data_IF_173357248527
#
_entry.id   IF_173357248527
#
_cell.length_a   1.000
_cell.length_b   1.000
_cell.length_c   1.000
_cell.angle_alpha   90.00
_cell.angle_beta   90.00
_cell.angle_gamma   90.00
#
_symmetry.space_group_name_H-M   'P 1'
#
loop_
_entity.id
_entity.type
_entity.pdbx_description
1 polymer ?
#
# COMPACT_ATOMS: atom_id res chain seq x y z
N UNK A 1 -1.02 2.71 27.78
CA UNK A 1 0.53 3.73 26.26
C UNK A 1 -0.87 4.51 25.91
N UNK A 2 -0.49 6.00 25.64
CA UNK A 2 -1.24 6.94 25.07
C UNK A 2 -2.14 6.73 23.60
N UNK A 3 -2.27 7.15 22.72
CA UNK A 3 -2.67 6.97 21.33
C UNK A 3 -1.79 8.02 20.28
N UNK A 4 -0.77 8.98 21.00
CA UNK A 4 0.64 9.54 20.48
C UNK A 4 1.17 8.79 20.74
N UNK A 5 1.88 7.71 22.03
CA UNK A 5 3.04 6.83 21.90
C UNK A 5 3.12 6.16 20.95
N UNK A 6 1.59 5.50 20.72
CA UNK A 6 1.45 4.62 19.37
C UNK A 6 1.66 5.06 18.25
N UNK A 7 1.43 6.06 17.61
CA UNK A 7 1.54 6.92 16.36
C UNK A 7 3.00 7.02 16.69
N UNK A 8 3.71 7.31 17.64
CA UNK A 8 5.16 7.88 17.53
C UNK A 8 6.23 6.53 17.58
N UNK A 9 5.49 5.41 17.96
CA UNK A 9 6.04 4.18 17.95
C UNK A 9 6.19 3.21 16.31
N UNK A 10 5.24 3.10 15.90
CA UNK A 10 5.11 2.78 14.73
C UNK A 10 6.07 3.73 13.58
N UNK A 11 5.87 5.44 13.69
CA UNK A 11 6.32 6.15 12.60
C UNK A 11 8.68 5.84 13.03
N UNK A 12 8.23 5.54 14.31
CA UNK A 12 9.76 5.11 14.60
C UNK A 12 10.54 3.60 13.58
N UNK A 13 9.61 2.76 14.00
CA UNK A 13 9.46 1.61 13.02
C UNK A 13 9.72 2.02 11.70
N UNK A 14 8.63 2.69 10.97
CA UNK A 14 9.05 2.26 9.52
C UNK A 14 9.72 3.96 9.47
N UNK A 15 10.60 4.44 9.83
CA UNK A 15 12.18 5.56 9.73
C UNK A 15 12.75 4.78 9.75
N UNK A 16 12.73 3.68 10.01
CA UNK A 16 14.04 1.96 10.33
C UNK A 16 13.99 1.26 9.39
N UNK A 17 12.68 1.83 8.40
CA UNK A 17 12.70 0.13 7.59
C UNK A 17 12.08 -0.14 7.83
N UNK A 18 11.22 -1.04 8.59
CA UNK A 18 10.73 -1.99 9.61
C UNK A 18 9.31 -2.04 8.96
N UNK A 19 8.72 -3.41 8.69
CA UNK A 19 7.52 -3.52 8.27
C UNK A 19 6.85 -3.98 10.16
N UNK A 20 5.61 -3.10 9.63
CA UNK A 20 4.70 -3.05 10.82
C UNK A 20 3.62 -3.93 10.67
N UNK A 21 3.27 -4.72 11.14
CA UNK A 21 1.63 -5.44 11.13
C UNK A 21 0.80 -5.40 13.05
N UNK A 22 -0.39 -4.64 12.23
CA UNK A 22 -1.25 -4.01 13.81
C UNK A 22 -2.09 -4.83 13.84
N UNK A 23 -2.55 -5.88 14.60
CA UNK A 23 -3.24 -6.69 15.16
C UNK A 23 -4.03 -6.51 15.90
N UNK A 24 -5.66 -6.58 16.05
CA UNK A 24 -6.55 -5.96 16.96
C UNK A 24 -8.06 -6.85 16.76
N UNK A 25 -8.64 -6.54 17.64
CA UNK A 25 -10.29 -7.22 17.36
C UNK A 25 -11.08 -5.96 16.53
N UNK A 26 -11.94 -6.96 15.95
CA UNK A 26 -12.68 -6.07 15.12
C UNK A 26 -12.83 -4.30 15.95
N UNK A 27 -13.25 -3.12 15.02
CA UNK A 27 -13.16 -2.05 16.45
C UNK A 27 -12.25 -1.40 16.89
N UNK A 28 -11.06 -1.87 17.12
CA UNK A 28 -10.07 -1.86 17.88
C UNK A 28 -9.47 -0.24 17.73
N UNK A 29 -9.89 0.03 16.62
CA UNK A 29 -9.28 1.89 16.28
C UNK A 29 -7.81 1.42 15.06
N UNK A 30 -7.36 0.15 14.52
CA UNK A 30 -6.63 -0.14 13.63
C UNK A 30 -6.39 0.74 12.32
N UNK A 31 -7.75 1.22 11.71
CA UNK A 31 -7.74 2.01 10.72
C UNK A 31 -7.29 3.15 10.76
N UNK A 32 -7.89 3.70 11.74
CA UNK A 32 -7.98 5.31 12.70
C UNK A 32 -6.16 5.43 12.86
N UNK A 33 -5.54 4.45 13.37
CA UNK A 33 -4.80 4.12 13.83
C UNK A 33 -3.65 4.65 12.18
N UNK A 34 -4.03 3.59 11.07
CA UNK A 34 -3.29 3.80 9.85
C UNK A 34 -3.71 5.27 9.53
N UNK A 35 -4.67 5.64 9.75
CA UNK A 35 -4.72 7.16 9.36
C UNK A 35 -4.17 7.90 9.80
N UNK A 36 -4.03 8.20 11.29
CA UNK A 36 -3.02 8.50 11.97
C UNK A 36 -1.23 8.72 11.62
N UNK A 37 -0.87 7.62 11.32
CA UNK A 37 -0.01 7.17 10.72
C UNK A 37 0.39 7.72 9.46
N UNK A 38 -0.56 7.94 8.44
CA UNK A 38 -0.23 8.48 7.10
C UNK A 38 -0.47 10.28 7.17
N UNK A 39 -1.01 10.85 8.26
CA UNK A 39 -0.98 11.96 8.10
C UNK A 39 0.24 12.42 8.92
N UNK A 40 0.81 11.86 9.44
CA UNK A 40 2.56 11.97 9.87
C UNK A 40 3.55 11.67 8.94
N UNK A 41 3.31 11.29 7.84
CA UNK A 41 4.34 10.75 6.72
C UNK A 41 4.36 11.82 5.84
N UNK A 42 3.92 13.28 6.16
CA UNK A 42 3.66 13.91 4.99
C UNK A 42 5.46 14.18 4.56
N UNK A 43 5.47 14.06 3.15
CA UNK A 43 6.83 14.03 2.60
C UNK A 43 7.84 12.79 2.15
N UNK A 44 6.74 11.48 2.45
CA UNK A 44 7.21 10.27 2.08
C UNK A 44 6.00 9.99 0.90
N UNK A 45 6.53 9.09 0.26
CA UNK A 45 5.31 8.18 -0.87
C UNK A 45 4.95 7.51 -0.45
N UNK A 46 3.14 7.61 -0.05
CA UNK A 46 2.49 7.11 0.51
C UNK A 46 1.35 5.83 -0.38
N UNK A 47 1.45 4.68 -0.68
CA UNK A 47 -0.09 4.29 -1.26
C UNK A 47 -0.68 3.10 -0.74
N UNK A 48 -1.96 3.10 -0.35
CA UNK A 48 -2.62 2.61 0.40
C UNK A 48 -3.92 1.73 -0.24
N UNK A 49 -3.68 0.16 -0.01
CA UNK A 49 -4.46 -0.59 -0.52
C UNK A 49 -5.04 -1.73 0.25
N UNK A 50 -6.73 -1.37 0.08
CA UNK A 50 -7.26 -3.04 1.15
C UNK A 50 -7.89 -3.51 0.35
N UNK A 51 -7.35 -4.91 1.05
CA UNK A 51 -7.64 -5.83 0.83
C UNK A 51 -9.08 -6.71 0.13
N UNK A 52 -10.07 -5.74 -0.06
CA UNK A 52 -11.41 -6.30 -0.40
C UNK A 52 -11.60 -6.35 -1.72
N UNK A 53 -10.78 -5.39 -2.34
CA UNK A 53 -10.84 -5.92 -4.07
C UNK A 53 -10.44 -6.94 -4.67
N UNK A 54 -10.41 -7.00 -6.21
CA UNK A 54 -10.01 -7.66 -6.62
C UNK A 54 -8.35 -7.66 -7.06
N UNK A 55 -7.48 -8.72 -7.18
CA UNK A 55 -6.06 -8.04 -7.48
C UNK A 55 -5.74 -7.58 -8.28
N UNK A 56 -6.51 -6.92 -9.56
CA UNK A 56 -6.17 -6.15 -10.93
C UNK A 56 -6.69 -4.75 -10.19
N UNK A 57 -7.71 -4.73 -9.72
CA UNK A 57 -7.85 -3.63 -9.18
C UNK A 57 -6.96 -2.98 -7.89
N UNK A 58 -7.10 -3.78 -7.29
CA UNK A 58 -5.78 -3.63 -6.13
C UNK A 58 -4.09 -2.69 -6.57
N UNK A 59 -3.62 -3.45 -8.08
CA UNK A 59 -2.49 -3.15 -8.41
C UNK A 59 -2.79 -2.15 -9.32
N UNK A 60 -3.98 -2.08 -10.15
CA UNK A 60 -4.34 -0.48 -10.87
C UNK A 60 -4.60 0.61 -9.94
N UNK A 61 -4.80 0.57 -8.76
CA UNK A 61 -5.08 1.78 -8.01
C UNK A 61 -3.98 2.19 -6.99
N UNK A 62 -2.90 1.15 -7.06
CA UNK A 62 -1.29 1.82 -6.87
C UNK A 62 -0.71 2.33 -7.80
N UNK A 63 -0.74 2.12 -9.08
CA UNK A 63 -0.48 2.91 -10.46
C UNK A 63 -0.52 4.05 -10.53
N UNK A 64 -2.30 3.97 -9.90
CA UNK A 64 -2.76 5.68 -9.96
C UNK A 64 -2.48 6.57 -8.95
N UNK A 65 -2.76 6.09 -7.78
CA UNK A 65 -1.52 6.63 -6.51
C UNK A 65 -0.17 6.85 -6.92
N UNK A 66 0.31 6.16 -7.07
CA UNK A 66 1.88 6.31 -7.56
C UNK A 66 2.09 7.26 -8.79
N UNK A 67 0.91 7.31 -10.21
CA UNK A 67 0.83 8.15 -10.73
C UNK A 67 1.14 10.14 -10.51
N UNK A 68 -0.15 10.32 -9.53
CA UNK A 68 -0.86 11.34 -8.63
C UNK A 68 0.63 11.82 -8.12
N UNK A 69 1.39 10.83 -7.63
CA UNK A 69 2.26 11.61 -6.74
C UNK A 69 3.82 11.31 -7.73
N UNK A 70 3.53 11.81 -8.85
CA UNK A 70 4.52 12.03 -9.67
C UNK A 70 5.17 10.61 -10.73
N UNK A 71 4.71 9.56 -10.12
CA UNK A 71 5.48 8.66 -10.79
C UNK A 71 5.44 8.26 -12.40
N UNK A 72 6.30 7.88 -13.46
CA UNK A 72 5.78 7.64 -14.67
C UNK A 72 5.41 6.49 -14.85
N UNK A 73 4.36 5.86 -14.89
CA UNK A 73 3.72 4.47 -15.07
C UNK A 73 3.24 4.33 -15.95
N UNK A 74 3.11 5.23 -16.84
CA UNK A 74 2.56 5.43 -18.00
C UNK A 74 3.69 5.11 -19.21
N UNK A 75 4.74 5.51 -18.78
CA UNK A 75 6.33 5.38 -19.87
C UNK A 75 6.08 6.26 -20.82
N UNK A 76 5.28 6.79 -21.37
CA UNK A 76 5.14 8.11 -22.12
C UNK A 76 4.41 8.97 -21.41
N UNK A 77 5.67 10.11 -21.03
CA UNK A 77 4.77 11.58 -20.17
C UNK A 77 4.37 12.25 -21.23
N UNK A 78 4.43 12.29 -22.29
CA UNK A 78 3.51 12.92 -23.55
C UNK A 78 2.08 12.29 -23.34
N UNK A 79 1.82 10.89 -23.27
CA UNK A 79 0.40 10.62 -23.10
C UNK A 79 -0.45 11.02 -22.03
N UNK A 80 -1.73 11.57 -22.94
CA UNK A 80 -2.55 11.74 -21.13
C UNK A 80 -2.89 10.51 -20.36
N UNK A 81 -3.29 10.70 -18.97
CA UNK A 81 -3.34 9.94 -18.05
C UNK A 81 -4.86 9.35 -18.76
N UNK A 82 -5.74 9.52 -19.30
CA UNK A 82 -6.84 8.84 -19.35
C UNK A 82 -6.05 7.52 -20.64
N UNK A 83 -5.74 7.88 -21.72
CA UNK A 83 -5.63 6.96 -22.49
C UNK A 83 -4.65 5.91 -21.83
N UNK A 84 -3.29 6.46 -20.86
CA UNK A 84 -2.67 5.91 -20.48
C UNK A 84 -2.98 4.38 -19.77
N UNK A 85 -4.37 5.38 -18.48
CA UNK A 85 -4.83 3.99 -17.49
C UNK A 85 -5.85 3.43 -18.36
N UNK A 86 -6.45 3.64 -19.51
CA UNK A 86 -7.55 2.39 -20.77
C UNK A 86 -6.14 1.58 -21.16
N UNK A 87 -5.01 1.95 -21.28
CA UNK A 87 -3.95 0.88 -21.81
C UNK A 87 -3.78 0.03 -20.79
N UNK A 88 -3.12 0.63 -19.24
CA UNK A 88 -3.36 -0.33 -18.12
C UNK A 88 -4.35 -0.90 -17.90
N UNK A 89 -5.76 -0.48 -17.61
CA UNK A 89 -6.86 -2.04 -17.65
C UNK A 89 -6.24 -2.86 -18.58
N UNK A 90 -5.85 -2.09 -19.68
CA UNK A 90 -5.99 -4.15 -20.71
C UNK A 90 -4.75 -5.10 -20.03
N UNK A 91 -3.77 -4.68 -19.31
CA UNK A 91 -2.43 -4.97 -18.47
C UNK A 91 -3.36 -6.49 -17.84
N UNK A 92 -2.24 -7.64 -17.84
CA UNK A 92 -2.10 -8.31 -16.98
C UNK A 92 -1.86 -8.13 -15.95
N UNK A 93 -1.95 -8.70 -14.60
CA UNK A 93 -1.38 -8.29 -13.37
C UNK A 93 0.61 -8.14 -13.28
N UNK A 94 0.48 -9.27 -14.01
CA UNK A 94 1.98 -9.07 -13.63
C UNK A 94 3.30 -7.98 -14.64
N UNK A 95 2.34 -7.63 -16.02
CA UNK A 95 2.98 -6.63 -16.46
C UNK A 95 2.25 -4.74 -15.25
N UNK A 96 1.26 -5.28 -15.03
CA UNK A 96 1.03 -4.16 -13.56
C UNK A 96 1.82 -4.12 -12.84
N UNK A 97 2.57 -4.80 -12.35
CA UNK A 97 3.61 -5.69 -11.44
C UNK A 97 4.70 -4.69 -12.03
N UNK A 98 5.04 -5.16 -12.86
CA UNK A 98 6.28 -4.52 -13.63
C UNK A 98 6.63 -3.05 -13.85
N UNK A 99 5.25 -2.35 -14.00
CA UNK A 99 5.41 -0.96 -14.11
C UNK A 99 5.44 0.20 -12.98
N UNK A 100 4.89 -1.00 -11.84
CA UNK A 100 5.30 -0.14 -10.28
C UNK A 100 6.56 -0.89 -9.64
N UNK A 101 7.08 -2.03 -9.76
CA UNK A 101 7.83 -2.50 -9.00
C UNK A 101 9.20 -1.55 -9.00
N UNK A 102 9.41 -0.67 -10.18
CA UNK A 102 10.75 0.28 -10.04
C UNK A 102 10.62 1.48 -8.77
N UNK A 103 9.66 1.30 -8.51
CA UNK A 103 9.32 2.44 -7.42
C UNK A 103 8.96 2.32 -6.32
N UNK A 104 8.42 1.35 -6.14
CA UNK A 104 7.92 0.19 -4.71
C UNK A 104 9.04 0.57 -3.39
N UNK A 105 10.47 1.02 -3.92
CA UNK A 105 11.24 1.02 -2.78
C UNK A 105 11.23 2.30 -2.05
N UNK A 106 10.65 2.94 -3.12
CA UNK A 106 10.71 4.85 -2.22
C UNK A 106 9.23 4.88 -1.60
N UNK A 107 8.28 3.94 -2.04
CA UNK A 107 6.65 4.24 -1.08
C UNK A 107 6.73 3.71 -0.16
N UNK A 108 5.83 4.08 0.98
CA UNK A 108 4.91 3.23 2.44
C UNK A 108 3.88 2.65 1.83
N UNK A 109 3.93 1.42 1.98
CA UNK A 109 2.00 1.12 1.78
C UNK A 109 1.29 0.72 2.76
N UNK A 110 0.10 1.22 3.18
CA UNK A 110 -0.66 1.18 4.11
C UNK A 110 -1.46 -0.08 3.43
N UNK A 111 -1.32 -1.05 4.50
CA UNK A 111 -2.39 -2.54 3.82
C UNK A 111 -3.55 -2.66 5.16
N UNK A 112 -4.64 -2.05 4.41
CA UNK A 112 -5.64 -2.62 5.43
C UNK A 112 -6.22 -3.73 4.95
N UNK A 113 -6.84 -4.87 5.80
CA UNK A 113 -7.75 -6.02 6.32
C UNK A 113 -6.49 -7.27 5.82
N UNK A 114 -5.09 -7.46 6.46
CA UNK A 114 -4.32 -8.39 5.74
C UNK A 114 -4.88 -9.48 5.56
N UNK A 115 -5.73 -9.47 6.62
CA UNK A 115 -6.03 -11.16 6.85
C UNK A 115 -7.18 -11.90 5.73
N UNK A 116 -7.77 -10.80 4.98
CA UNK A 116 -8.61 -11.08 3.88
C UNK A 116 -7.44 -11.41 2.25
N UNK A 117 -6.73 -10.60 2.22
CA UNK A 117 -5.16 -11.43 1.67
C UNK A 117 -5.34 -13.06 0.98
N UNK A 118 -5.59 -13.55 -0.04
CA UNK A 118 -4.90 -14.54 -0.69
C UNK A 118 -4.05 -15.11 -0.11
N UNK A 119 -3.41 -16.65 -0.31
CA UNK A 119 -2.05 -16.53 -0.35
C UNK A 119 -1.01 -16.28 -1.56
N UNK A 120 -1.67 -16.29 -2.65
CA UNK A 120 -1.28 -15.35 -3.79
C UNK A 120 -0.84 -13.93 -3.70
N UNK A 121 -2.24 -13.29 -3.15
CA UNK A 121 -2.27 -11.94 -3.15
C UNK A 121 -0.84 -11.57 -2.11
N UNK A 122 -0.71 -12.68 -1.58
CA UNK A 122 0.55 -12.39 -0.18
C UNK A 122 1.72 -12.65 -0.65
N UNK A 123 2.02 -13.39 -2.07
CA UNK A 123 3.49 -13.67 -2.30
C UNK A 123 3.47 -12.74 -3.51
N UNK A 124 2.87 -12.19 -4.02
CA UNK A 124 2.82 -10.97 -4.82
C UNK A 124 3.23 -9.59 -4.20
N UNK A 125 2.16 -9.28 -3.14
CA UNK A 125 2.52 -8.06 -2.19
C UNK A 125 4.37 -8.19 -2.15
N UNK A 126 4.72 -9.19 -1.88
CA UNK A 126 6.07 -9.43 -1.65
C UNK A 126 7.23 -8.48 -2.45
N UNK A 127 6.32 -7.95 -3.68
CA UNK A 127 7.51 -6.92 -4.33
C UNK A 127 7.02 -5.53 -3.52
N UNK A 128 5.82 -5.47 -3.00
CA UNK A 128 5.81 -4.16 -2.10
C UNK A 128 6.71 -4.23 -0.97
N UNK A 129 7.59 -5.46 -0.83
CA UNK A 129 8.50 -5.32 0.71
C UNK A 129 9.73 -4.85 0.09
N UNK A 130 10.11 -4.09 -1.27
CA UNK A 130 11.46 -3.43 -0.96
C UNK A 130 11.14 -1.95 -0.71
N UNK A 131 9.91 -1.90 -0.82
CA UNK A 131 9.22 -0.78 0.20
C UNK A 131 8.81 -0.78 1.43
N UNK A 132 8.57 0.17 2.37
CA UNK A 132 8.44 -0.12 3.84
C UNK A 132 6.92 -0.78 4.13
N UNK A 133 5.90 -1.29 5.10
CA UNK A 133 4.75 -1.57 4.86
C UNK A 133 3.91 -1.36 6.02
N UNK A 134 3.17 -0.97 6.52
CA UNK A 134 2.09 -0.87 7.57
C UNK A 134 1.18 -1.92 7.13
N UNK A 135 0.58 -2.89 8.02
CA UNK A 135 -0.22 -3.33 7.71
C UNK A 135 -1.84 -3.98 9.00
N UNK A 136 -2.90 -3.69 8.39
CA UNK A 136 -3.92 -4.14 9.87
C UNK A 136 -4.09 -5.70 9.29
N UNK A 137 -4.58 -6.09 10.25
CA UNK A 137 -5.31 -7.60 10.62
C UNK A 137 -5.94 -7.77 11.27
N UNK A 138 -6.89 -8.32 11.54
CA UNK A 138 -8.25 -8.79 12.65
C UNK A 138 -7.29 -10.08 13.55
N UNK A 139 -7.38 -9.80 14.84
CA UNK A 139 -7.43 -11.37 15.68
C UNK A 139 -8.24 -12.14 15.01
N UNK A 140 -7.99 -13.19 14.15
CA UNK A 140 -9.08 -14.61 14.60
C UNK A 140 -8.74 -14.99 15.89
N UNK A 141 -9.95 -15.25 16.35
CA UNK A 141 -9.94 -16.18 17.95
C UNK A 141 -10.75 -17.03 17.06
N UNK A 142 -9.81 -18.17 16.95
CA UNK A 142 -10.53 -19.70 16.69
C UNK A 142 -11.16 -20.03 18.06
#
# INVERSE_FOLDING_TARGET
MTRQQLVSRVLAKLRKQQHVLLVGDAGSGKSWLLDAVAGHLAGRPLVRAGMTMTRKQMVLSIAEQMHAQGCNVDADPAEPWDAAYKRLKGYTVEQLLEVIEPYCGDFVFLLDDLDLATERTNRELAIAFAGTVLATANLHTN
#
